data_IF_762220476677
#
_entry.id   IF_762220476677
#
_cell.length_a   1.000
_cell.length_b   1.000
_cell.length_c   1.000
_cell.angle_alpha   90.00
_cell.angle_beta   90.00
_cell.angle_gamma   90.00
#
_symmetry.space_group_name_H-M   'P 1'
#
loop_
_entity.id
_entity.type
_entity.pdbx_description
1 polymer ?
#
# COMPACT_ATOMS: atom_id res chain seq x y z
N UNK A 1 30.41 -54.85 5.96
CA UNK A 1 29.37 -54.83 6.40
C UNK A 1 28.77 -54.44 7.93
N UNK A 2 28.86 -53.17 8.55
CA UNK A 2 29.04 -52.43 9.98
C UNK A 2 28.30 -51.24 10.11
N UNK A 3 28.72 -50.55 8.77
CA UNK A 3 28.44 -48.90 9.36
C UNK A 3 26.95 -48.69 9.78
N UNK A 4 25.81 -49.16 9.45
CA UNK A 4 24.54 -48.66 8.79
C UNK A 4 23.90 -48.68 10.50
N UNK A 5 24.05 -50.04 11.08
CA UNK A 5 23.60 -49.75 12.84
C UNK A 5 24.07 -49.17 13.56
N UNK A 6 24.99 -48.62 13.82
CA UNK A 6 25.38 -47.57 14.50
C UNK A 6 24.83 -46.53 14.27
N UNK A 7 24.67 -46.23 13.32
CA UNK A 7 23.98 -44.90 12.78
C UNK A 7 22.48 -44.40 13.54
N UNK A 8 21.43 -45.73 13.07
CA UNK A 8 20.75 -46.09 13.55
C UNK A 8 20.10 -45.96 14.71
N UNK A 9 21.27 -46.82 15.69
CA UNK A 9 21.19 -47.00 16.96
C UNK A 9 21.54 -45.64 17.44
N UNK A 10 21.74 -44.75 17.19
CA UNK A 10 22.64 -43.02 17.82
C UNK A 10 21.20 -42.08 17.36
N UNK A 11 20.48 -42.40 15.99
CA UNK A 11 19.66 -41.46 15.75
C UNK A 11 18.36 -41.76 16.98
N UNK A 12 17.85 -43.48 17.03
CA UNK A 12 17.06 -43.27 17.96
C UNK A 12 17.35 -43.28 19.46
N UNK A 13 18.49 -43.59 20.09
CA UNK A 13 19.46 -43.20 20.94
C UNK A 13 18.74 -41.47 21.43
N UNK A 14 19.73 -40.67 20.52
CA UNK A 14 19.31 -39.32 20.64
C UNK A 14 17.42 -38.86 20.46
N UNK A 15 16.72 -39.61 20.04
CA UNK A 15 15.16 -39.08 19.90
C UNK A 15 14.80 -39.80 20.92
N UNK A 16 14.78 -40.79 21.54
CA UNK A 16 14.11 -41.14 23.01
C UNK A 16 14.60 -40.49 24.33
N UNK A 17 15.81 -39.41 23.88
CA UNK A 17 16.74 -38.44 24.94
C UNK A 17 15.82 -37.28 24.57
N UNK A 18 15.53 -36.65 23.68
CA UNK A 18 14.78 -35.75 23.25
C UNK A 18 13.53 -35.27 23.83
N UNK A 19 12.37 -37.24 23.23
CA UNK A 19 11.36 -37.22 23.95
C UNK A 19 10.92 -37.29 25.09
N UNK A 20 12.28 -37.84 26.18
CA UNK A 20 12.05 -37.79 27.72
C UNK A 20 11.97 -36.38 28.20
N UNK A 21 13.34 -35.19 27.62
CA UNK A 21 13.59 -34.63 27.88
C UNK A 21 12.52 -33.53 27.63
N UNK A 22 11.33 -33.41 26.46
CA UNK A 22 10.23 -32.81 26.75
C UNK A 22 9.33 -33.45 27.54
N UNK A 23 9.28 -34.32 27.73
CA UNK A 23 8.23 -34.93 28.89
C UNK A 23 8.68 -34.25 30.37
N UNK A 24 9.95 -34.36 30.83
CA UNK A 24 10.16 -33.96 32.03
C UNK A 24 10.40 -32.50 31.73
N UNK A 25 10.36 -31.77 31.22
CA UNK A 25 10.06 -29.78 31.04
C UNK A 25 8.51 -29.64 31.13
N UNK A 26 7.88 -30.71 30.76
CA UNK A 26 6.44 -30.29 30.87
C UNK A 26 5.70 -30.79 32.02
N UNK A 27 6.14 -31.60 32.34
CA UNK A 27 5.79 -32.16 34.02
C UNK A 27 5.95 -31.23 34.89
N UNK A 28 7.35 -30.64 34.66
CA UNK A 28 8.02 -29.85 35.94
C UNK A 28 7.66 -28.46 35.62
N UNK A 29 6.57 -27.96 34.81
CA UNK A 29 6.23 -26.58 34.29
C UNK A 29 5.23 -26.59 35.37
N UNK A 30 5.49 -25.03 36.68
CA UNK A 30 4.73 -25.20 37.65
C UNK A 30 3.14 -24.60 37.26
N UNK A 31 1.56 -25.37 37.28
CA UNK A 31 0.56 -25.00 37.35
C UNK A 31 0.09 -24.10 38.70
N UNK A 32 0.49 -22.75 38.06
CA UNK A 32 -0.33 -21.51 38.81
C UNK A 32 -1.53 -21.58 38.56
N UNK A 33 -2.50 -22.08 39.09
CA UNK A 33 -4.17 -21.96 38.90
C UNK A 33 -4.70 -21.15 40.34
N UNK A 34 -4.69 -20.24 40.16
CA UNK A 34 -5.16 -19.27 41.50
C UNK A 34 -6.90 -18.25 41.46
N UNK A 35 -7.94 -19.12 41.47
CA UNK A 35 -8.83 -18.47 41.48
C UNK A 35 -9.39 -18.52 43.08
N UNK A 36 -10.11 -17.63 43.66
CA UNK A 36 -11.49 -17.93 44.69
C UNK A 36 -12.13 -16.82 43.92
N UNK A 37 -13.42 -16.55 43.78
CA UNK A 37 -14.54 -15.35 44.88
C UNK A 37 -15.17 -16.55 45.91
N UNK A 38 -16.53 -16.13 46.62
CA UNK A 38 -16.55 -14.41 46.94
C UNK A 38 -16.94 -14.33 48.18
N UNK A 39 -16.84 -12.85 48.82
CA UNK A 39 -17.35 -12.17 49.90
C UNK A 39 -17.31 -12.74 51.31
N UNK A 40 -16.31 -11.80 52.35
CA UNK A 40 -16.95 -10.99 54.14
C UNK A 40 -16.35 -10.40 54.07
N UNK A 41 -17.31 -9.55 54.79
CA UNK A 41 -16.73 -8.29 55.82
C UNK A 41 -15.50 -7.48 56.13
N UNK A 42 -15.00 -6.65 56.65
CA UNK A 42 -13.79 -6.16 57.24
C UNK A 42 -13.57 -4.66 57.27
N UNK A 43 -13.42 -3.67 58.08
CA UNK A 43 -13.40 -2.68 58.13
C UNK A 43 -11.67 -2.02 58.57
N UNK A 44 -11.08 -1.12 58.26
CA UNK A 44 -10.04 -0.43 58.56
C UNK A 44 -9.58 -0.36 58.71
N UNK A 45 -7.90 -0.35 58.27
CA UNK A 45 -6.71 -0.26 59.16
C UNK A 45 -5.80 0.18 58.21
N UNK A 46 -5.10 1.83 58.41
CA UNK A 46 -4.51 2.52 57.62
C UNK A 46 -3.10 2.39 58.33
N UNK A 47 -2.23 1.57 57.59
CA UNK A 47 -0.39 1.67 57.96
C UNK A 47 0.66 2.40 56.77
N UNK A 48 1.24 3.13 57.44
CA UNK A 48 2.09 4.18 56.91
C UNK A 48 2.99 3.51 56.29
N UNK A 49 3.36 2.80 55.55
CA UNK A 49 4.53 2.24 54.43
C UNK A 49 5.43 2.97 53.92
N UNK A 50 6.71 3.53 54.14
CA UNK A 50 7.51 4.04 53.35
C UNK A 50 7.43 3.51 52.39
N UNK A 51 7.28 4.12 51.48
CA UNK A 51 7.14 4.01 50.06
C UNK A 51 8.35 3.96 49.65
N UNK A 52 9.72 2.62 49.04
CA UNK A 52 10.33 2.31 48.58
C UNK A 52 10.61 3.37 47.16
N UNK A 53 11.71 4.43 46.63
CA UNK A 53 11.27 4.36 45.01
C UNK A 53 11.17 3.18 44.27
N UNK A 54 9.88 2.95 43.85
CA UNK A 54 10.02 1.90 42.80
C UNK A 54 11.29 2.45 41.88
N UNK A 55 12.20 1.71 41.95
CA UNK A 55 12.87 1.62 40.11
C UNK A 55 12.04 2.05 39.29
N UNK A 56 12.08 3.18 38.85
CA UNK A 56 12.02 3.75 37.69
C UNK A 56 12.98 3.01 36.44
N UNK A 57 12.42 1.62 36.43
CA UNK A 57 12.37 0.91 34.96
C UNK A 57 12.24 1.86 34.66
N UNK A 58 13.32 2.39 33.93
CA UNK A 58 13.15 2.96 32.29
C UNK A 58 12.25 2.40 31.62
N UNK A 59 10.74 3.54 31.46
CA UNK A 59 9.46 3.06 30.48
C UNK A 59 10.59 2.44 29.61
N UNK A 60 10.52 1.43 28.79
CA UNK A 60 10.60 0.88 28.01
C UNK A 60 10.31 1.77 26.86
N UNK A 61 11.14 2.65 26.22
CA UNK A 61 10.53 3.31 25.57
C UNK A 61 9.50 3.22 24.40
N UNK A 62 8.23 3.55 24.58
CA UNK A 62 6.95 3.40 23.83
C UNK A 62 7.02 3.80 22.40
N UNK A 63 8.03 3.92 21.90
CA UNK A 63 8.24 4.56 20.83
C UNK A 63 7.79 3.95 19.53
N UNK A 64 7.62 4.31 18.17
CA UNK A 64 7.09 3.56 17.34
C UNK A 64 8.35 3.92 16.16
N UNK A 65 8.65 2.76 14.97
CA UNK A 65 9.21 3.27 13.66
C UNK A 65 7.54 3.80 12.98
N UNK A 66 8.36 4.38 12.31
CA UNK A 66 7.69 5.23 11.23
C UNK A 66 7.79 4.27 9.59
N UNK A 67 7.03 3.88 9.06
CA UNK A 67 7.11 2.81 7.96
C UNK A 67 5.93 3.68 6.51
N UNK A 68 6.65 3.83 5.62
CA UNK A 68 5.81 4.68 4.66
C UNK A 68 5.81 3.60 3.38
N UNK A 69 5.05 3.09 2.41
CA UNK A 69 5.47 2.55 1.12
C UNK A 69 5.26 3.51 0.00
N UNK A 70 6.22 3.14 -1.09
CA UNK A 70 6.65 4.13 -2.58
C UNK A 70 6.58 3.42 -3.51
N UNK A 71 6.00 4.20 -4.64
CA UNK A 71 6.97 3.33 -5.63
C UNK A 71 7.83 4.32 -5.86
N UNK A 72 9.02 4.25 -7.38
CA UNK A 72 9.76 4.75 -8.00
C UNK A 72 8.99 5.85 -8.68
N UNK A 73 7.89 6.70 -8.40
CA UNK A 73 7.42 7.49 -9.76
C UNK A 73 7.59 8.61 -9.18
N UNK A 74 7.58 9.75 -9.85
CA UNK A 74 7.88 10.91 -9.35
C UNK A 74 6.10 11.48 -8.72
N UNK A 75 5.36 11.17 -8.84
CA UNK A 75 4.14 11.51 -7.56
C UNK A 75 4.40 10.78 -6.32
N UNK A 76 4.89 9.55 -6.24
CA UNK A 76 4.75 9.20 -4.79
C UNK A 76 6.32 9.84 -3.82
N UNK A 77 7.43 10.13 -4.85
CA UNK A 77 8.19 10.78 -4.36
C UNK A 77 8.34 12.13 -3.72
N UNK A 78 7.93 12.63 -4.70
CA UNK A 78 7.98 13.75 -3.86
C UNK A 78 6.68 14.07 -2.84
N UNK A 79 5.78 13.29 -2.37
CA UNK A 79 4.79 13.01 -1.32
C UNK A 79 5.72 12.58 -0.04
N UNK A 80 6.43 11.63 -0.32
CA UNK A 80 7.27 10.82 0.28
C UNK A 80 8.09 12.13 0.96
N UNK A 81 8.77 12.37 0.10
CA UNK A 81 9.50 13.60 0.96
C UNK A 81 8.91 14.57 1.60
N UNK A 82 7.91 15.51 1.82
CA UNK A 82 7.43 16.47 2.46
C UNK A 82 6.82 15.44 3.52
N UNK A 83 6.21 14.50 3.57
CA UNK A 83 5.90 13.59 4.84
C UNK A 83 7.47 13.24 5.40
N UNK A 84 8.51 12.75 4.97
CA UNK A 84 9.95 12.88 5.93
C UNK A 84 10.61 13.91 6.10
N UNK A 85 10.14 15.16 5.60
CA UNK A 85 10.65 16.32 6.65
C UNK A 85 9.55 16.73 7.60
N UNK A 86 7.97 16.85 7.38
CA UNK A 86 7.67 16.50 8.94
C UNK A 86 7.86 15.99 9.84
N UNK A 87 8.15 14.08 9.44
CA UNK A 87 8.29 13.64 10.61
C UNK A 87 9.61 14.31 10.95
N UNK A 88 10.69 14.32 10.32
CA UNK A 88 11.85 15.72 10.97
C UNK A 88 11.95 16.76 11.96
N UNK A 89 10.16 17.15 11.33
CA UNK A 89 10.18 18.59 12.37
C UNK A 89 9.83 18.31 13.52
N UNK A 90 8.97 17.28 13.83
CA UNK A 90 8.03 16.42 14.85
C UNK A 90 8.61 15.36 15.91
N UNK A 91 9.85 14.95 15.34
CA UNK A 91 10.20 13.51 16.11
C UNK A 91 10.49 13.63 17.12
N UNK A 92 11.48 14.94 17.08
CA UNK A 92 12.15 15.53 18.51
C UNK A 92 11.82 16.62 19.62
N UNK A 93 10.03 16.51 19.33
CA UNK A 93 9.53 17.64 20.07
C UNK A 93 9.29 17.12 21.37
N UNK A 94 8.56 17.55 22.16
CA UNK A 94 7.80 17.12 23.53
C UNK A 94 6.79 16.62 23.08
N UNK A 95 6.63 15.48 23.62
CA UNK A 95 5.42 14.70 23.45
C UNK A 95 5.28 13.65 22.43
N UNK A 96 6.20 13.84 21.34
CA UNK A 96 6.56 12.78 20.38
C UNK A 96 7.37 11.18 20.98
N UNK A 97 6.55 10.67 20.49
CA UNK A 97 6.69 8.76 20.82
C UNK A 97 7.46 8.68 19.06
N UNK A 98 7.91 9.48 18.32
CA UNK A 98 8.30 8.83 16.82
C UNK A 98 9.72 8.30 16.88
N UNK A 99 10.06 6.91 16.73
CA UNK A 99 11.53 6.44 16.97
C UNK A 99 11.98 6.28 15.47
N UNK A 100 12.51 5.51 14.64
CA UNK A 100 12.83 5.66 13.06
C UNK A 100 11.91 5.63 12.01
N UNK A 101 12.58 5.95 11.03
CA UNK A 101 11.46 6.26 9.75
C UNK A 101 11.99 5.26 8.87
N UNK A 102 11.35 4.75 7.95
CA UNK A 102 11.73 4.17 6.75
C UNK A 102 10.82 4.03 5.71
N UNK A 103 11.38 4.57 4.32
CA UNK A 103 10.43 4.64 3.40
C UNK A 103 10.93 3.00 2.64
N UNK A 104 9.71 2.18 2.49
CA UNK A 104 9.82 0.90 1.92
C UNK A 104 9.53 1.24 0.13
N UNK A 105 10.77 0.78 -0.70
CA UNK A 105 10.52 1.08 -1.73
C UNK A 105 10.27 -0.10 -2.34
N UNK A 106 8.70 0.01 -3.37
CA UNK A 106 8.39 -1.56 -3.95
C UNK A 106 8.66 -1.35 -5.27
N UNK A 107 9.42 -0.76 -5.90
CA UNK A 107 9.81 -1.02 -7.57
C UNK A 107 11.42 -1.79 -7.67
N UNK A 108 12.01 -2.40 -6.62
CA UNK A 108 12.55 -3.80 -6.77
C UNK A 108 14.19 -3.42 -7.32
N UNK A 109 14.55 -1.76 -7.38
CA UNK A 109 15.38 -1.22 -7.40
C UNK A 109 15.83 -0.28 -6.66
N UNK A 110 17.43 0.75 -6.53
CA UNK A 110 17.64 2.08 -5.55
C UNK A 110 17.11 2.87 -6.63
N UNK A 111 16.28 4.38 -6.14
CA UNK A 111 16.53 5.46 -6.57
C UNK A 111 17.52 6.37 -6.06
N UNK A 112 17.49 7.18 -6.56
CA UNK A 112 18.04 9.15 -6.08
C UNK A 112 17.89 9.24 -4.75
N UNK A 113 16.63 9.16 -4.08
CA UNK A 113 16.41 9.58 -2.62
C UNK A 113 16.64 8.58 -1.62
N UNK A 114 17.72 7.80 -1.47
CA UNK A 114 17.50 6.97 -0.45
C UNK A 114 19.30 7.59 0.47
N UNK A 115 19.61 8.59 -0.30
CA UNK A 115 20.83 9.08 0.70
C UNK A 115 20.14 10.06 0.97
N UNK A 116 18.79 10.69 1.30
CA UNK A 116 17.78 11.88 1.74
C UNK A 116 17.21 10.87 2.93
N UNK A 117 16.37 9.73 2.42
CA UNK A 117 15.20 9.27 3.35
C UNK A 117 16.11 7.95 3.72
N UNK A 118 16.00 7.06 4.20
CA UNK A 118 16.29 5.79 4.87
C UNK A 118 15.85 4.85 4.44
N UNK A 119 15.91 4.31 3.57
CA UNK A 119 15.13 3.32 2.71
C UNK A 119 15.34 1.96 2.38
N UNK A 120 14.23 1.02 2.08
CA UNK A 120 14.36 -0.05 2.27
C UNK A 120 13.87 -0.42 1.12
N UNK A 121 14.80 -1.30 -0.15
CA UNK A 121 14.17 -1.55 -1.25
C UNK A 121 13.66 -3.20 -1.17
N UNK A 122 12.61 -2.94 -1.34
CA UNK A 122 10.97 -4.14 -1.53
C UNK A 122 11.38 -4.86 -3.08
N UNK A 123 11.55 -6.17 -3.14
CA UNK A 123 11.01 -6.34 -4.71
C UNK A 123 9.64 -6.55 -4.43
N UNK A 124 9.04 -6.34 -6.21
CA UNK A 124 7.80 -6.16 -6.29
C UNK A 124 7.03 -7.37 -6.60
N UNK A 125 5.50 -7.55 -6.50
CA UNK A 125 5.20 -8.72 -6.61
C UNK A 125 5.58 -9.55 -8.13
N UNK A 126 6.10 -10.98 -8.40
CA UNK A 126 6.06 -11.46 -9.45
C UNK A 126 5.41 -11.48 -10.15
N UNK A 127 5.55 -11.25 -11.31
CA UNK A 127 4.16 -10.60 -12.43
C UNK A 127 3.35 -11.50 -12.26
N UNK A 128 2.01 -11.41 -13.09
CA UNK A 128 0.74 -11.90 -13.33
C UNK A 128 -0.20 -12.24 -11.61
N UNK A 129 0.51 -12.06 -10.61
CA UNK A 129 -0.05 -12.24 -9.18
C UNK A 129 -1.02 -11.41 -9.18
N UNK A 130 -1.44 -10.30 -9.39
CA UNK A 130 -1.81 -8.96 -9.00
C UNK A 130 -2.82 -9.22 -10.47
N UNK A 131 -2.97 -9.60 -11.36
CA UNK A 131 -3.93 -9.80 -12.66
C UNK A 131 -4.91 -10.84 -12.38
N UNK A 132 -6.19 -10.47 -13.05
CA UNK A 132 -7.58 -11.90 -13.50
C UNK A 132 -6.48 -12.39 -14.24
N UNK A 133 -6.07 -14.35 -14.14
CA UNK A 133 -6.34 -15.12 -15.23
C UNK A 133 -8.09 -14.70 -15.60
N UNK A 134 -8.05 -14.27 -16.38
CA UNK A 134 -9.42 -14.05 -17.25
C UNK A 134 -8.79 -15.71 -18.32
N UNK A 135 -9.95 -16.42 -17.88
CA UNK A 135 -9.99 -17.74 -19.65
C UNK A 135 -9.92 -16.42 -21.03
N UNK A 136 -9.36 -16.43 -21.49
CA UNK A 136 -9.05 -15.65 -22.80
C UNK A 136 -10.32 -16.20 -23.44
N UNK A 137 -11.46 -14.87 -23.51
CA UNK A 137 -12.84 -15.44 -24.85
C UNK A 137 -12.98 -13.27 -24.83
N UNK A 138 -12.14 -13.21 -26.03
CA UNK A 138 -12.58 -11.70 -26.35
C UNK A 138 -13.62 -11.70 -27.72
N UNK A 139 -14.51 -11.24 -26.84
CA UNK A 139 -15.46 -10.08 -27.73
C UNK A 139 -14.51 -8.54 -27.81
N UNK A 140 -13.95 -8.50 -28.84
CA UNK A 140 -13.33 -7.15 -28.60
C UNK A 140 -14.45 -5.60 -29.02
N UNK A 141 -14.46 -4.54 -28.19
CA UNK A 141 -14.75 -3.36 -28.47
C UNK A 141 -13.69 -2.51 -28.63
N UNK A 142 -13.66 -2.28 -30.09
CA UNK A 142 -12.24 -1.06 -30.17
C UNK A 142 -12.54 -0.34 -29.59
N UNK A 143 -10.99 -0.17 -28.58
CA UNK A 143 -11.55 1.49 -27.81
C UNK A 143 -9.58 1.75 -28.17
N UNK A 144 -10.29 3.37 -28.72
CA UNK A 144 -9.16 4.51 -29.04
C UNK A 144 -8.01 4.71 -28.04
N UNK A 145 -7.10 4.40 -28.42
CA UNK A 145 -5.94 4.93 -27.59
C UNK A 145 -4.93 6.05 -28.72
N UNK A 146 -5.37 7.39 -27.95
CA UNK A 146 -3.95 7.80 -28.75
C UNK A 146 -3.12 8.74 -27.81
N UNK A 147 -1.90 8.44 -28.84
CA UNK A 147 -0.60 8.70 -27.90
C UNK A 147 0.30 10.07 -28.70
N UNK A 148 0.46 10.79 -28.06
CA UNK A 148 1.17 12.01 -28.70
C UNK A 148 2.80 11.44 -28.34
N UNK A 149 3.27 11.03 -29.90
CA UNK A 149 5.09 11.15 -29.97
C UNK A 149 5.50 12.71 -30.50
N UNK A 150 6.98 13.33 -29.52
CA UNK A 150 7.47 14.22 -30.19
C UNK A 150 8.03 14.80 -31.41
N UNK A 151 7.65 15.63 -31.74
CA UNK A 151 7.99 16.03 -33.75
C UNK A 151 6.80 16.36 -34.61
N UNK A 152 5.55 16.18 -33.92
CA UNK A 152 4.20 16.39 -34.80
C UNK A 152 3.64 15.13 -35.46
N UNK A 153 3.42 14.01 -34.69
CA UNK A 153 3.14 12.57 -35.12
C UNK A 153 2.04 12.99 -33.77
N UNK A 154 0.80 12.29 -34.68
CA UNK A 154 -0.35 11.90 -33.85
C UNK A 154 -0.48 10.30 -33.85
N UNK A 155 -0.46 9.57 -33.17
CA UNK A 155 -0.88 8.65 -33.33
C UNK A 155 -3.04 8.25 -32.73
N UNK A 156 -3.27 7.98 -34.14
CA UNK A 156 -5.09 7.84 -33.77
C UNK A 156 -5.79 6.98 -33.63
N UNK A 157 -4.95 5.80 -33.74
CA UNK A 157 -5.55 4.60 -33.15
C UNK A 157 -4.61 3.35 -33.18
N UNK A 158 -4.87 2.40 -32.84
CA UNK A 158 -4.09 1.19 -32.39
C UNK A 158 -5.37 -0.18 -32.27
N UNK A 159 -5.34 -0.65 -33.60
CA UNK A 159 -6.34 -1.81 -33.98
C UNK A 159 -5.62 -3.23 -33.31
N UNK A 160 -5.87 -4.16 -32.76
CA UNK A 160 -5.10 -5.66 -32.61
C UNK A 160 -5.98 -6.30 -33.24
N UNK A 161 -5.65 -7.43 -34.45
CA UNK A 161 -6.04 -8.34 -35.25
C UNK A 161 -5.72 -9.58 -34.94
N UNK A 162 -6.33 -11.04 -34.36
CA UNK A 162 -5.75 -11.74 -33.75
C UNK A 162 -6.13 -12.75 -34.74
N UNK A 163 -5.30 -12.81 -36.12
CA UNK A 163 -5.61 -14.03 -36.97
C UNK A 163 -5.58 -15.33 -36.23
N UNK A 164 -6.95 -16.42 -36.47
CA UNK A 164 -6.99 -17.70 -36.03
C UNK A 164 -6.37 -18.70 -36.72
N UNK A 165 -5.45 -19.39 -36.89
CA UNK A 165 -5.64 -20.80 -37.76
C UNK A 165 -6.32 -21.72 -37.13
N UNK A 166 -7.08 -22.31 -37.93
CA UNK A 166 -7.90 -22.97 -37.26
C UNK A 166 -7.30 -24.61 -37.03
N UNK A 167 -7.56 -25.50 -35.90
CA UNK A 167 -7.11 -26.60 -35.87
C UNK A 167 -7.46 -26.80 -34.08
N UNK A 168 -7.98 -28.10 -33.74
CA UNK A 168 -8.48 -27.89 -32.32
C UNK A 168 -7.35 -28.71 -31.30
N UNK A 169 -7.33 -27.76 -30.12
CA UNK A 169 -6.56 -28.05 -29.49
C UNK A 169 -5.79 -27.57 -28.83
N UNK A 170 -5.39 -26.70 -27.25
CA UNK A 170 -4.90 -25.47 -26.99
C UNK A 170 -4.67 -24.82 -27.53
N UNK A 171 -4.63 -23.14 -27.33
CA UNK A 171 -4.56 -21.68 -27.99
C UNK A 171 -2.56 -21.38 -27.74
N UNK A 172 -1.92 -21.78 -28.13
CA UNK A 172 -1.09 -21.24 -28.55
C UNK A 172 -1.36 -19.87 -29.51
N UNK A 173 -1.51 -18.46 -28.74
CA UNK A 173 -1.30 -17.31 -29.56
C UNK A 173 0.44 -17.23 -30.19
N UNK A 174 0.35 -17.66 -31.26
CA UNK A 174 2.02 -17.74 -31.98
C UNK A 174 2.03 -16.17 -32.39
N UNK A 175 1.19 -15.22 -33.01
CA UNK A 175 0.98 -13.96 -33.51
C UNK A 175 0.05 -12.67 -33.05
N UNK A 176 1.03 -12.01 -32.27
CA UNK A 176 -0.68 -10.96 -32.64
C UNK A 176 0.64 -9.51 -32.99
N UNK A 177 -0.96 -9.56 -33.80
CA UNK A 177 -0.53 -7.98 -35.29
C UNK A 177 -1.26 -6.80 -34.92
N UNK A 178 -0.84 -6.09 -34.32
CA UNK A 178 -0.81 -4.77 -33.89
C UNK A 178 -0.74 -3.96 -34.81
N UNK A 179 -1.88 -2.90 -35.35
CA UNK A 179 -1.87 -2.23 -36.56
C UNK A 179 -2.41 -0.46 -35.73
N UNK A 180 -0.78 0.45 -36.03
CA UNK A 180 -0.21 1.57 -35.10
C UNK A 180 -0.92 2.28 -36.41
N UNK A 181 -1.91 3.46 -36.43
CA UNK A 181 -2.10 4.26 -37.62
C UNK A 181 -1.74 5.75 -37.10
N UNK A 182 -0.79 5.98 -37.93
CA UNK A 182 0.32 7.10 -37.67
C UNK A 182 -0.23 8.50 -38.42
N UNK A 183 -0.83 9.89 -38.16
CA UNK A 183 -1.41 10.34 -38.67
C UNK A 183 -0.31 12.23 -38.42
N UNK A 184 0.10 12.43 -39.64
CA UNK A 184 1.24 13.33 -39.70
C UNK A 184 0.17 15.11 -40.02
N UNK A 185 0.71 15.88 -39.08
CA UNK A 185 -0.43 17.23 -39.04
C UNK A 185 0.41 18.42 -39.98
N UNK A 186 1.98 18.02 -40.35
CA UNK A 186 2.41 18.96 -41.18
C UNK A 186 2.56 19.10 -42.74
N UNK A 187 2.04 20.09 -43.31
CA UNK A 187 2.26 20.04 -44.99
C UNK A 187 4.15 20.64 -45.30
N UNK A 188 4.16 18.92 -45.72
CA UNK A 188 5.36 19.24 -46.37
C UNK A 188 5.67 17.48 -46.62
N UNK A 189 6.78 18.21 -48.03
CA UNK A 189 7.07 17.14 -49.58
C UNK A 189 7.26 15.69 -48.63
N UNK A 190 6.95 14.69 -49.91
CA UNK A 190 7.31 13.44 -49.40
C UNK A 190 8.52 13.25 -50.21
N UNK A 191 9.29 12.71 -48.64
CA UNK A 191 10.88 12.00 -48.30
C UNK A 191 10.79 10.86 -47.63
N UNK A 192 11.32 9.44 -47.53
CA UNK A 192 11.58 8.32 -46.45
C UNK A 192 12.14 9.03 -45.62
N UNK A 193 11.72 8.96 -44.15
CA UNK A 193 11.83 9.43 -42.63
C UNK A 193 11.71 8.11 -41.94
N UNK A 194 13.09 7.41 -41.47
CA UNK A 194 12.88 6.65 -40.57
C UNK A 194 12.79 7.30 -38.89
N UNK A 195 11.68 6.51 -38.02
CA UNK A 195 11.43 7.30 -36.80
C UNK A 195 12.37 6.14 -36.02
N UNK A 196 13.45 7.40 -34.82
CA UNK A 196 14.03 6.43 -33.95
C UNK A 196 13.13 6.19 -32.71
N UNK A 197 12.64 5.73 -31.76
CA UNK A 197 12.09 5.75 -30.78
C UNK A 197 13.29 5.66 -29.73
N UNK A 198 13.63 6.49 -28.73
CA UNK A 198 14.87 5.76 -27.70
C UNK A 198 14.13 4.86 -26.95
N UNK A 199 15.53 4.29 -25.99
CA UNK A 199 15.35 2.75 -25.52
C UNK A 199 14.58 3.25 -24.13
N UNK A 200 13.53 1.63 -23.85
CA UNK A 200 14.16 0.44 -24.66
C UNK A 200 13.50 0.05 -25.37
N UNK A 201 14.92 -0.86 -26.54
CA UNK A 201 14.02 -1.37 -27.65
C UNK A 201 12.82 -1.59 -27.90
N UNK A 202 12.12 -1.43 -28.51
CA UNK A 202 10.92 -1.92 -29.45
C UNK A 202 11.76 -1.87 -31.20
N UNK A 203 12.12 -3.36 -31.48
CA UNK A 203 12.71 -3.55 -32.97
C UNK A 203 11.52 -3.63 -33.71
N UNK A 204 11.22 -2.35 -34.38
CA UNK A 204 10.07 -2.43 -35.21
C UNK A 204 10.37 -2.51 -36.76
N UNK A 205 10.03 -4.29 -37.37
CA UNK A 205 10.60 -4.73 -38.16
C UNK A 205 8.76 -4.94 -39.07
N UNK A 206 8.76 -3.81 -39.90
CA UNK A 206 7.77 -4.14 -40.85
C UNK A 206 8.02 -3.17 -42.23
N UNK A 207 7.54 -4.47 -43.20
CA UNK A 207 7.89 -4.16 -44.84
C UNK A 207 6.44 -3.83 -45.48
N UNK A 208 5.64 -3.27 -45.11
CA UNK A 208 4.51 -2.75 -45.69
C UNK A 208 3.93 -1.11 -45.09
N UNK A 209 3.56 -0.20 -46.13
CA UNK A 209 3.46 0.92 -45.90
C UNK A 209 2.28 1.09 -46.81
N UNK A 210 1.52 1.55 -46.33
CA UNK A 210 0.63 1.92 -47.12
C UNK A 210 -0.13 3.64 -46.80
N UNK A 211 -0.55 4.27 -48.07
CA UNK A 211 -0.54 5.71 -47.67
C UNK A 211 -1.70 6.18 -48.61
N UNK A 212 -3.52 6.86 -47.77
CA UNK A 212 -4.30 6.93 -48.50
C UNK A 212 -4.42 8.04 -48.08
N UNK A 213 -5.27 8.71 -48.37
CA UNK A 213 -5.75 10.15 -47.60
C UNK A 213 -4.79 10.76 -47.20
N UNK A 214 -3.87 11.30 -47.40
CA UNK A 214 -2.55 11.86 -46.44
C UNK A 214 -2.29 11.15 -44.78
N UNK A 215 -2.59 10.19 -44.80
CA UNK A 215 -1.96 9.22 -43.35
C UNK A 215 -1.68 7.92 -43.77
N UNK A 216 -0.47 7.82 -43.11
CA UNK A 216 0.88 6.58 -43.48
C UNK A 216 -0.21 5.76 -42.45
N UNK A 217 0.20 4.43 -43.12
CA UNK A 217 -0.26 3.31 -42.49
C UNK A 217 0.92 2.25 -42.28
N UNK A 218 1.13 2.04 -40.82
CA UNK A 218 2.38 1.17 -40.91
C UNK A 218 2.05 -0.18 -39.96
N UNK A 219 2.51 -1.60 -40.18
CA UNK A 219 2.13 -2.80 -39.85
C UNK A 219 3.21 -3.12 -38.92
N UNK A 220 2.80 -3.03 -37.46
CA UNK A 220 3.87 -3.11 -36.64
C UNK A 220 3.91 -4.77 -35.60
N UNK A 221 4.74 -5.57 -36.03
CA UNK A 221 5.02 -6.61 -35.07
C UNK A 221 5.37 -6.34 -33.72
N UNK A 222 4.47 -6.55 -32.60
CA UNK A 222 5.21 -6.88 -31.58
C UNK A 222 5.18 -8.00 -30.40
N UNK A 223 6.33 -8.30 -29.87
CA UNK A 223 6.53 -9.49 -29.00
C UNK A 223 5.45 -10.16 -28.28
N UNK A 224 4.47 -10.91 -28.05
CA UNK A 224 3.39 -11.36 -27.13
C UNK A 224 4.10 -10.82 -25.59
N UNK A 225 5.69 -10.92 -25.28
CA UNK A 225 5.92 -10.68 -24.30
C UNK A 225 5.86 -8.82 -23.86
N UNK A 226 6.52 -8.04 -24.58
CA UNK A 226 6.22 -6.78 -24.84
C UNK A 226 5.14 -5.86 -24.54
N UNK A 227 3.78 -6.73 -25.11
CA UNK A 227 2.46 -6.40 -25.22
C UNK A 227 2.03 -6.74 -24.08
N UNK A 228 2.40 -8.03 -23.23
CA UNK A 228 1.54 -8.02 -21.77
C UNK A 228 2.00 -6.79 -21.08
N UNK A 229 3.30 -6.85 -20.99
CA UNK A 229 4.22 -5.33 -20.50
C UNK A 229 3.20 -4.04 -20.17
N UNK A 230 2.81 -3.54 -22.07
CA UNK A 230 2.02 -2.39 -22.16
C UNK A 230 0.49 -2.54 -21.56
N UNK A 231 -0.01 -3.85 -21.46
CA UNK A 231 -1.58 -3.72 -20.87
C UNK A 231 -1.37 -4.25 -19.49
N UNK A 232 -0.22 -4.75 -18.50
CA UNK A 232 -0.10 -5.14 -17.74
C UNK A 232 -0.20 -3.54 -16.56
N UNK A 233 -1.37 -3.29 -16.45
CA UNK A 233 -1.66 -2.19 -15.25
C UNK A 233 -2.06 -3.16 -14.15
N UNK A 234 -0.74 -3.41 -13.62
CA UNK A 234 -1.03 -4.30 -12.39
C UNK A 234 -1.51 -3.52 -10.84
N UNK A 235 -2.10 -4.40 -10.17
CA UNK A 235 -3.09 -3.40 -8.72
C UNK A 235 -1.86 -3.13 -8.57
N UNK A 236 -1.00 -2.32 -8.68
CA UNK A 236 -0.02 -1.18 -7.76
C UNK A 236 0.25 -1.56 -6.41
N UNK A 237 -0.97 -1.31 -5.83
CA UNK A 237 -1.45 -1.52 -4.21
C UNK A 237 -0.68 -2.69 -3.72
N UNK A 238 -1.08 -3.87 -4.16
CA UNK A 238 -0.48 -5.37 -3.64
C UNK A 238 0.88 -5.51 -3.77
N UNK A 239 1.81 -4.48 -3.77
CA UNK A 239 2.90 -4.34 -3.62
C UNK A 239 3.45 -3.90 -2.08
N UNK A 240 2.42 -3.14 -1.74
CA UNK A 240 2.55 -2.74 0.05
C UNK A 240 2.46 -3.93 0.49
N UNK A 241 1.57 -4.99 1.14
CA UNK A 241 1.29 -5.55 1.75
C UNK A 241 2.83 -6.74 1.43
N UNK A 242 3.19 -7.09 0.47
CA UNK A 242 4.60 -7.52 0.16
C UNK A 242 5.90 -7.22 0.26
N UNK A 243 6.07 -5.79 0.22
CA UNK A 243 7.06 -4.79 0.66
C UNK A 243 7.22 -4.88 1.98
N UNK A 244 5.61 -4.56 2.89
CA UNK A 244 6.40 -4.81 4.47
C UNK A 244 6.47 -6.55 4.52
N UNK A 245 5.85 -7.51 4.25
CA UNK A 245 6.79 -9.08 4.58
C UNK A 245 8.33 -8.92 4.20
N UNK A 246 8.58 -8.09 3.12
CA UNK A 246 9.98 -8.23 2.67
C UNK A 246 11.01 -7.28 4.12
N UNK A 247 10.16 -6.36 4.16
CA UNK A 247 10.85 -5.13 5.32
C UNK A 247 10.84 -5.92 6.31
N UNK A 248 9.74 -6.57 6.86
CA UNK A 248 9.68 -6.98 8.27
C UNK A 248 10.80 -8.26 8.59
N UNK A 249 10.73 -8.91 7.83
CA UNK A 249 12.17 -10.04 7.77
C UNK A 249 13.54 -9.64 7.25
N UNK A 250 13.65 -8.21 6.84
CA UNK A 250 15.09 -7.91 6.94
C UNK A 250 15.74 -6.88 7.67
N UNK A 251 14.42 -5.93 8.16
CA UNK A 251 14.82 -4.50 8.62
C UNK A 251 15.29 -4.64 9.80
N UNK A 252 16.47 -4.34 10.53
CA UNK A 252 16.63 -3.87 11.75
C UNK A 252 15.84 -3.06 12.35
N UNK A 253 14.89 -3.11 12.68
CA UNK A 253 13.62 -2.06 13.52
C UNK A 253 13.55 -2.58 15.35
N UNK A 254 14.47 -0.86 15.25
CA UNK A 254 15.02 -0.88 16.74
C UNK A 254 13.74 -0.99 18.12
N UNK A 255 12.28 -0.41 17.46
CA UNK A 255 11.37 0.18 18.21
C UNK A 255 10.53 -1.12 18.24
N UNK A 256 9.57 -1.20 19.70
CA UNK A 256 8.45 -2.32 19.41
C UNK A 256 7.20 -2.16 18.45
N UNK A 257 7.18 -1.04 18.31
CA UNK A 257 6.03 -0.16 17.44
C UNK A 257 6.27 0.19 16.41
N UNK A 258 5.07 0.05 15.42
CA UNK A 258 5.38 0.76 13.70
C UNK A 258 3.86 1.50 13.52
N UNK A 259 4.41 2.44 13.11
CA UNK A 259 3.38 3.33 12.32
C UNK A 259 2.90 3.35 10.94
N UNK A 260 2.41 2.74 10.71
CA UNK A 260 2.04 2.65 9.00
C UNK A 260 1.15 3.78 8.86
N UNK A 261 2.09 5.17 7.77
CA UNK A 261 1.71 5.81 7.09
C UNK A 261 1.78 5.90 5.66
N UNK A 262 1.32 6.74 5.03
CA UNK A 262 1.24 7.20 3.76
C UNK A 262 1.99 8.28 3.18
N UNK A 263 2.24 8.22 2.03
CA UNK A 263 3.26 9.04 1.12
C UNK A 263 2.35 10.78 1.48
N UNK A 264 1.28 10.82 1.42
CA UNK A 264 0.33 11.69 1.44
C UNK A 264 0.05 11.97 2.50
N UNK A 265 0.61 12.00 3.76
CA UNK A 265 0.75 12.44 4.95
C UNK A 265 1.39 13.67 5.27
N UNK A 266 1.13 14.78 6.22
CA UNK A 266 1.88 15.74 6.65
C UNK A 266 1.38 15.86 8.70
N UNK A 267 2.43 15.32 8.80
CA UNK A 267 2.65 15.28 10.19
C UNK A 267 2.46 16.78 10.86
N UNK A 268 1.44 17.61 11.42
CA UNK A 268 1.16 18.87 12.10
C UNK A 268 1.79 18.60 13.65
N UNK A 269 1.62 17.60 14.36
CA UNK A 269 2.01 18.00 15.58
C UNK A 269 2.83 16.24 15.96
N UNK A 270 3.57 16.62 17.38
CA UNK A 270 4.07 15.60 17.53
C UNK A 270 2.90 14.72 18.02
N UNK A 271 3.37 13.10 17.51
CA UNK A 271 2.28 11.95 18.02
C UNK A 271 2.99 11.36 18.83
N UNK A 272 2.57 10.85 19.66
CA UNK A 272 2.41 10.20 21.58
C UNK A 272 2.17 8.57 20.62
N UNK A 273 2.53 7.56 21.19
CA UNK A 273 2.10 6.07 20.65
C UNK A 273 0.91 5.71 21.47
N UNK A 274 -0.34 5.88 20.51
CA UNK A 274 -1.65 6.30 20.93
C UNK A 274 -1.75 4.58 20.98
N UNK A 275 -1.39 3.81 20.57
CA UNK A 275 -1.22 2.52 21.04
C UNK A 275 -1.18 1.87 22.74
N UNK A 276 -2.15 1.16 23.15
CA UNK A 276 -2.09 0.72 24.80
C UNK A 276 -2.92 -0.49 25.23
N UNK A 277 -2.53 -1.00 25.78
CA UNK A 277 -2.98 -2.64 26.39
C UNK A 277 -2.96 -3.83 25.50
N UNK A 278 -2.11 -3.46 25.10
CA UNK A 278 -2.07 -4.37 23.69
C UNK A 278 -2.99 -4.17 21.95
N UNK A 279 -3.22 -3.32 22.45
CA UNK A 279 -4.25 -3.05 21.24
C UNK A 279 -3.45 -2.04 20.29
N UNK A 280 -3.72 -2.49 18.91
CA UNK A 280 -3.23 -0.82 18.17
C UNK A 280 -4.12 0.31 18.30
N UNK A 281 -3.57 1.57 17.69
CA UNK A 281 -4.55 2.69 17.18
C UNK A 281 -4.59 3.06 15.70
N UNK A 282 -5.44 3.27 15.56
CA UNK A 282 -5.88 2.90 13.87
C UNK A 282 -7.11 4.32 13.61
N UNK A 283 -7.14 4.60 13.18
CA UNK A 283 -7.78 6.06 12.07
C UNK A 283 -9.32 4.88 11.80
N UNK A 284 -10.45 4.89 12.18
CA UNK A 284 -11.87 4.54 11.29
C UNK A 284 -11.89 5.01 10.22
N UNK A 285 -11.94 4.51 8.78
CA UNK A 285 -12.18 4.57 7.86
C UNK A 285 -14.17 4.63 7.85
N UNK A 286 -14.76 5.89 7.50
CA UNK A 286 -16.25 5.74 7.35
C UNK A 286 -16.79 4.94 5.64
N UNK A 287 -15.88 4.53 4.93
CA UNK A 287 -16.17 3.61 3.81
C UNK A 287 -15.61 1.85 4.04
N UNK A 288 -15.07 1.96 5.10
CA UNK A 288 -14.53 0.31 5.67
C UNK A 288 -16.35 0.47 6.42
N UNK A 289 -17.49 -0.67 5.70
CA UNK A 289 -18.25 -1.00 6.23
C UNK A 289 -18.40 -2.28 6.32
N UNK A 290 -17.72 -3.40 7.52
CA UNK A 290 -17.60 -4.66 7.09
C UNK A 290 -19.03 -5.39 7.52
N UNK A 291 -19.65 -4.85 8.57
CA UNK A 291 -21.71 -5.46 8.41
C UNK A 291 -22.09 -5.21 7.26
N UNK A 292 -22.26 -4.30 6.82
CA UNK A 292 -22.67 -3.84 5.46
C UNK A 292 -22.06 -4.99 4.00
N UNK A 293 -20.54 -5.32 4.36
CA UNK A 293 -20.56 -6.48 3.31
C UNK A 293 -20.07 -7.45 3.85
N UNK A 294 -20.60 -8.08 5.16
CA UNK A 294 -20.61 -9.43 5.79
C UNK A 294 -20.49 -10.71 4.94
N UNK A 295 -21.63 -10.30 3.56
CA UNK A 295 -21.51 -11.87 2.61
C UNK A 295 -20.52 -11.99 1.92
N UNK A 296 -19.84 -10.84 1.96
CA UNK A 296 -18.47 -10.95 0.80
C UNK A 296 -17.45 -11.24 1.69
N UNK A 297 -17.61 -10.45 3.07
CA UNK A 297 -16.83 -10.83 3.88
C UNK A 297 -16.22 -11.74 4.29
N UNK A 298 -17.51 -12.98 4.21
CA UNK A 298 -17.41 -14.38 4.96
C UNK A 298 -16.33 -14.90 3.88
N UNK A 299 -16.32 -14.73 3.12
CA UNK A 299 -15.29 -15.76 2.06
C UNK A 299 -14.26 -15.49 2.66
N UNK A 300 -13.55 -14.46 3.59
CA UNK A 300 -12.19 -13.91 3.98
C UNK A 300 -12.10 -14.52 5.44
N UNK A 301 -12.81 -14.09 6.49
CA UNK A 301 -13.29 -14.05 7.44
C UNK A 301 -14.63 -15.17 7.67
N UNK A 302 -14.55 -16.41 7.84
CA UNK A 302 -15.56 -17.50 8.31
C UNK A 302 -16.29 -17.25 9.54
N UNK A 303 -17.43 -17.56 9.66
CA UNK A 303 -18.32 -17.59 11.00
C UNK A 303 -17.38 -18.56 12.21
N UNK A 304 -16.67 -19.54 11.92
CA UNK A 304 -15.81 -19.69 13.02
C UNK A 304 -15.12 -19.05 13.23
N UNK A 305 -14.46 -17.99 12.95
CA UNK A 305 -13.67 -16.96 12.91
C UNK A 305 -13.76 -16.30 13.97
N UNK A 306 -15.49 -15.97 14.21
CA UNK A 306 -16.16 -14.71 15.11
C UNK A 306 -17.23 -14.19 14.12
N UNK A 307 -18.05 -13.18 14.98
CA UNK A 307 -18.41 -11.75 14.46
C UNK A 307 -17.64 -11.00 13.83
N UNK A 308 -18.93 -10.86 12.78
CA UNK A 308 -18.27 -10.01 11.54
C UNK A 308 -17.71 -8.35 12.46
N UNK A 309 -17.97 -7.77 13.73
CA UNK A 309 -17.59 -7.06 14.63
C UNK A 309 -16.56 -7.04 14.96
N UNK A 310 -16.00 -8.32 14.57
CA UNK A 310 -14.39 -8.59 15.15
C UNK A 310 -13.28 -7.84 14.26
N UNK A 311 -14.14 -7.68 13.20
CA UNK A 311 -13.51 -6.92 11.61
C UNK A 311 -13.21 -5.15 12.13
N UNK A 312 -12.27 -4.40 12.48
CA UNK A 312 -12.25 -2.88 12.40
C UNK A 312 -12.27 -2.23 11.18
N UNK A 313 -13.52 -0.95 11.10
CA UNK A 313 -13.91 -0.31 10.08
C UNK A 313 -12.56 0.55 10.27
N UNK A 314 -11.18 -0.27 9.51
CA UNK A 314 -9.93 0.33 9.11
C UNK A 314 -9.25 0.01 7.78
N UNK A 315 -8.52 0.71 7.64
CA UNK A 315 -7.64 0.17 6.83
C UNK A 315 -6.37 0.38 7.89
N UNK A 316 -4.75 -0.06 6.65
CA UNK A 316 -3.76 -0.46 7.35
C UNK A 316 -2.81 0.79 7.51
N UNK A 317 -3.02 2.13 7.18
CA UNK A 317 -3.05 3.38 7.72
C UNK A 317 -3.94 4.50 7.33
N UNK A 318 -3.61 5.61 9.02
CA UNK A 318 -2.83 5.20 9.83
C UNK A 318 -2.99 4.45 10.80
N UNK A 319 -2.00 3.34 10.92
CA UNK A 319 -2.35 2.69 12.33
C UNK A 319 -0.86 2.55 12.80
N UNK A 320 -1.17 2.88 14.19
CA UNK A 320 0.10 2.31 15.27
C UNK A 320 -0.20 0.90 15.82
N UNK A 321 0.85 -0.14 15.67
CA UNK A 321 0.64 -1.36 16.38
C UNK A 321 1.99 -1.98 15.99
N UNK A 322 1.99 -3.08 17.32
CA UNK A 322 2.92 -3.99 17.96
C UNK A 322 3.69 -4.29 16.97
N UNK A 323 5.08 -4.41 16.69
CA UNK A 323 5.86 -5.16 15.37
C UNK A 323 6.06 -6.45 15.12
N UNK A 324 5.15 -7.32 16.64
CA UNK A 324 5.09 -9.01 16.96
C UNK A 324 3.98 -8.76 15.90
N UNK A 325 2.71 -8.04 16.23
CA UNK A 325 1.62 -8.31 16.01
C UNK A 325 1.33 -8.06 14.37
N UNK A 326 2.28 -6.34 14.12
CA UNK A 326 2.55 -6.70 12.50
C UNK A 326 3.36 -8.06 11.75
N UNK A 327 3.96 -8.65 12.42
CA UNK A 327 4.97 -9.61 11.67
C UNK A 327 3.93 -11.06 11.76
N UNK A 328 3.20 -11.00 12.45
CA UNK A 328 1.48 -12.00 12.45
C UNK A 328 0.96 -11.90 11.45
N UNK A 329 0.05 -10.29 10.88
CA UNK A 329 -0.59 -10.12 10.35
C UNK A 329 -0.16 -9.82 8.88
N UNK A 330 0.75 -9.27 8.39
CA UNK A 330 1.59 -9.09 7.39
C UNK A 330 1.52 -10.44 6.19
N UNK A 331 2.12 -11.22 6.68
CA UNK A 331 2.30 -12.22 5.65
C UNK A 331 0.35 -12.86 5.35
N UNK A 332 -0.82 -12.88 6.32
CA UNK A 332 -1.68 -13.18 6.19
C UNK A 332 -3.19 -11.62 5.34
N UNK A 333 -2.32 -10.43 5.50
CA UNK A 333 -2.81 -9.49 4.76
C UNK A 333 -2.71 -9.44 3.25
N UNK A 334 -1.31 -10.03 3.03
CA UNK A 334 -0.90 -10.47 1.57
C UNK A 334 -1.83 -11.25 0.98
N UNK A 335 -2.16 -12.49 1.39
CA UNK A 335 -2.91 -13.48 1.24
C UNK A 335 -4.01 -13.58 0.81
N UNK A 336 -4.97 -12.42 2.06
CA UNK A 336 -6.65 -11.97 1.84
C UNK A 336 -5.98 -11.01 0.46
N UNK A 337 -5.48 -10.24 0.89
CA UNK A 337 -5.34 -8.99 -0.23
C UNK A 337 -5.11 -9.76 -1.83
N UNK A 338 -4.43 -11.07 -2.07
CA UNK A 338 -4.71 -11.52 -3.22
C UNK A 338 -5.63 -12.19 -3.36
N UNK A 339 -6.34 -12.88 -2.47
CA UNK A 339 -7.39 -13.61 -2.49
C UNK A 339 -8.43 -13.10 -3.14
N UNK A 340 -9.28 -11.71 -2.19
CA UNK A 340 -9.88 -11.12 -2.64
C UNK A 340 -9.64 -10.11 -4.08
N UNK A 341 -8.69 -10.10 -4.73
CA UNK A 341 -8.25 -9.52 -5.96
C UNK A 341 -8.87 -10.61 -6.96
N UNK A 342 -8.81 -11.86 -6.68
CA UNK A 342 -9.15 -12.73 -7.33
C UNK A 342 -10.31 -13.10 -7.35
N UNK A 343 -11.02 -13.00 -6.48
CA UNK A 343 -12.15 -12.95 -6.40
C UNK A 343 -13.24 -12.21 -6.65
N UNK A 344 -13.75 -12.40 -7.94
CA UNK A 344 -15.33 -11.37 -8.47
C UNK A 344 -16.07 -10.77 -7.87
N UNK A 345 -16.38 -10.89 -6.77
CA UNK A 345 -17.58 -9.97 -6.10
C UNK A 345 -16.31 -9.14 -5.10
N UNK A 346 -15.72 -9.72 -4.42
CA UNK A 346 -14.99 -8.65 -3.36
C UNK A 346 -14.11 -8.07 -4.35
N UNK A 347 -13.52 -7.94 -5.55
CA UNK A 347 -12.52 -7.03 -6.54
C UNK A 347 -13.68 -5.61 -6.82
N UNK A 348 -14.89 -6.55 -6.61
CA UNK A 348 -15.97 -5.75 -7.96
C UNK A 348 -16.36 -5.08 -6.79
N UNK A 349 -16.40 -4.98 -5.56
CA UNK A 349 -17.30 -4.27 -4.53
C UNK A 349 -15.87 -3.39 -3.87
N UNK A 350 -15.08 -4.24 -3.30
CA UNK A 350 -14.35 -3.31 -2.56
C UNK A 350 -12.94 -2.35 -3.65
N UNK A 351 -12.83 -2.98 -4.96
CA UNK A 351 -11.74 -1.96 -5.69
C UNK A 351 -10.43 -1.41 -4.77
N UNK A 352 -10.65 -0.25 -5.37
CA UNK A 352 -9.09 0.61 -4.32
C UNK A 352 -9.26 0.49 -3.11
N UNK A 353 -10.03 0.14 -2.51
CA UNK A 353 -9.93 -0.04 -1.35
C UNK A 353 -9.97 -1.34 -0.38
N UNK A 354 -9.51 -2.60 -1.43
CA UNK A 354 -9.66 -4.14 -1.14
C UNK A 354 -8.37 -3.99 -0.19
N UNK A 355 -7.08 -3.70 -0.22
CA UNK A 355 -6.36 -3.84 0.69
C UNK A 355 -6.64 -3.36 1.75
N UNK A 356 -6.82 -2.30 2.44
CA UNK A 356 -7.76 -2.26 3.42
C UNK A 356 -8.38 -2.99 3.64
N UNK A 357 -9.65 -3.39 3.43
CA UNK A 357 -10.22 -4.66 3.86
C UNK A 357 -9.83 -5.70 3.78
N UNK A 358 -8.26 -5.98 3.20
CA UNK A 358 -7.08 -7.38 3.55
C UNK A 358 -6.78 -7.19 4.90
N UNK A 359 -6.15 -6.19 5.26
CA UNK A 359 -5.53 -5.37 6.63
C UNK A 359 -6.06 -5.84 7.35
N UNK A 360 -7.83 -5.45 8.01
CA UNK A 360 -8.79 -5.29 8.11
C UNK A 360 -9.34 -7.06 8.83
N UNK A 361 -9.13 -7.49 8.01
CA UNK A 361 -9.56 -9.20 8.10
C UNK A 361 -8.44 -9.70 8.62
N UNK A 362 -7.30 -9.54 8.14
CA UNK A 362 -5.78 -9.81 8.70
C UNK A 362 -5.88 -9.67 10.43
N UNK A 363 -5.91 -8.47 10.38
CA UNK A 363 -5.93 -8.23 11.88
C UNK A 363 -6.82 -8.90 12.62
N UNK A 364 -8.28 -9.19 12.64
CA UNK A 364 -8.99 -10.07 12.87
C UNK A 364 -8.85 -11.11 13.06
N UNK A 365 -8.58 -12.22 12.18
CA UNK A 365 -8.38 -13.56 12.09
C UNK A 365 -6.86 -13.49 12.91
N UNK A 366 -6.34 -12.76 13.47
CA UNK A 366 -5.50 -13.07 14.06
C UNK A 366 -5.22 -12.58 15.46
N UNK A 367 -7.05 -11.68 16.34
CA UNK A 367 -6.58 -11.19 17.10
C UNK A 367 -6.05 -9.84 17.79
N UNK A 368 -5.45 -9.30 16.37
CA UNK A 368 -4.77 -8.35 16.75
C UNK A 368 -5.92 -6.64 16.50
N UNK A 369 -6.52 -6.50 17.79
CA UNK A 369 -7.57 -5.22 17.96
C UNK A 369 -6.86 -3.64 18.07
N UNK A 370 -7.88 -3.00 17.65
CA UNK A 370 -7.68 -1.89 17.59
C UNK A 370 -8.53 -1.03 18.59
N UNK A 371 -7.76 0.63 19.29
CA UNK A 371 -8.77 1.57 19.93
C UNK A 371 -8.68 2.00 18.62
N UNK A 372 -9.72 2.74 18.16
CA UNK A 372 -10.18 3.99 16.60
C UNK A 372 -10.41 5.42 17.45
N UNK A 373 -9.45 5.39 16.74
CA UNK A 373 -8.83 7.46 17.04
C UNK A 373 -9.77 7.98 15.50
N UNK A 374 -10.92 8.96 16.08
CA UNK A 374 -11.09 9.31 14.54
C UNK A 374 -10.35 10.86 14.97
N UNK A 375 -9.67 11.41 15.92
CA UNK A 375 -8.52 12.07 15.63
C UNK A 375 -6.95 12.13 15.52
N UNK A 376 -7.03 10.67 14.58
CA UNK A 376 -5.62 10.36 14.52
C UNK A 376 -5.28 11.61 13.03
N UNK A 377 -6.47 11.35 12.02
CA UNK A 377 -5.65 12.83 10.91
C UNK A 377 -7.29 13.37 10.59
N UNK A 378 -6.85 13.99 9.69
CA UNK A 378 -8.13 14.84 9.49
C UNK A 378 -8.37 14.50 7.63
N UNK A 379 -9.42 15.29 6.57
CA UNK A 379 -9.29 14.66 5.34
C UNK A 379 -9.82 16.02 4.48
N UNK A 380 -8.99 16.80 4.53
CA UNK A 380 -9.30 18.18 3.26
C UNK A 380 -10.14 17.78 2.22
N UNK A 381 -10.89 18.58 1.56
CA UNK A 381 -11.49 19.67 1.83
C UNK A 381 -12.70 19.47 3.45
N UNK A 382 -13.17 18.19 3.50
CA UNK A 382 -14.08 17.86 4.27
C UNK A 382 -14.18 18.21 5.92
N UNK A 383 -13.04 18.20 6.28
CA UNK A 383 -12.25 18.48 7.85
C UNK A 383 -11.74 19.45 7.84
N UNK A 384 -12.54 20.75 8.56
CA UNK A 384 -12.28 22.35 8.16
C UNK A 384 -11.21 22.64 9.51
N UNK A 385 -10.73 21.86 10.25
CA UNK A 385 -9.61 22.46 11.26
C UNK A 385 -8.99 21.39 11.59
N UNK A 386 -7.34 21.76 11.97
CA UNK A 386 -6.67 20.82 13.04
C UNK A 386 -6.50 20.48 13.98
N UNK A 387 -6.95 21.56 14.80
CA UNK A 387 -7.69 21.33 16.32
C UNK A 387 -6.28 20.47 16.85
N UNK A 388 -6.93 19.17 17.58
CA UNK A 388 -6.20 18.37 18.43
C UNK A 388 -5.80 17.35 17.20
N UNK A 389 -5.79 17.06 15.95
CA UNK A 389 -5.43 16.33 15.47
C UNK A 389 -4.06 16.58 14.99
N UNK A 390 -3.54 14.92 14.09
CA UNK A 390 -2.27 14.62 14.27
C UNK A 390 -1.30 14.73 12.69
N UNK A 391 -2.06 14.33 11.99
CA UNK A 391 -2.33 13.82 10.80
C UNK A 391 -3.09 15.12 9.56
N UNK A 392 -2.95 15.81 8.77
CA UNK A 392 -3.39 15.59 7.30
C UNK A 392 -3.08 14.85 6.45
N UNK A 393 -4.27 13.76 5.41
CA UNK A 393 -4.79 13.46 4.80
C UNK A 393 -4.76 13.74 3.43
N UNK A 394 -3.70 14.35 2.65
CA UNK A 394 -4.30 15.01 1.75
C UNK A 394 -4.53 14.78 0.27
N UNK A 395 -5.78 13.59 0.23
CA UNK A 395 -6.18 12.93 -0.70
C UNK A 395 -7.31 13.84 -1.83
N UNK A 396 -7.83 14.79 -1.26
CA UNK A 396 -8.74 15.30 -2.29
C UNK A 396 -8.40 15.97 -2.82
N UNK A 397 -8.75 16.63 -3.98
CA UNK A 397 -8.71 18.00 -4.60
C UNK A 397 -9.54 18.34 -3.86
N UNK A 398 -8.67 19.90 -3.94
CA UNK A 398 -9.07 21.04 -3.07
C UNK A 398 -9.52 21.82 -4.03
N UNK A 399 -11.21 22.37 -4.95
CA UNK A 399 -11.60 23.44 -5.21
C UNK A 399 -12.48 24.41 -4.83
N UNK A 400 -12.13 25.32 -5.31
CA UNK A 400 -12.39 26.62 -4.82
C UNK A 400 -12.57 28.14 -5.58
N UNK A 401 -13.83 28.79 -4.98
CA UNK A 401 -13.90 29.85 -5.97
C UNK A 401 -13.40 31.28 -5.00
N UNK A 402 -13.03 32.44 -5.59
CA UNK A 402 -12.42 33.50 -5.09
C UNK A 402 -12.77 33.67 -3.98
N UNK A 403 -13.99 33.39 -3.83
CA UNK A 403 -14.72 33.94 -2.17
C UNK A 403 -14.35 32.76 -1.04
N UNK A 404 -13.20 31.79 -1.13
CA UNK A 404 -13.32 30.54 -0.65
C UNK A 404 -14.67 29.74 -0.28
N UNK A 405 -15.52 29.46 -1.05
CA UNK A 405 -16.00 28.26 -1.34
C UNK A 405 -16.34 27.10 -2.47
N UNK A 406 -16.49 25.73 -1.48
CA UNK A 406 -15.84 25.07 -2.04
C UNK A 406 -16.98 24.72 -3.12
N UNK A 407 -15.68 24.62 -4.60
CA UNK A 407 -16.89 24.09 -6.20
C UNK A 407 -16.58 22.51 -6.13
N UNK A 408 -17.60 21.80 -5.67
CA UNK A 408 -18.12 20.08 -5.78
C UNK A 408 -17.93 19.94 -7.34
N UNK A 409 -17.54 19.02 -7.42
CA UNK A 409 -17.29 18.12 -8.62
C UNK A 409 -16.97 19.27 -10.21
N UNK A 410 -16.19 20.38 -10.11
CA UNK A 410 -16.04 21.23 -11.00
C UNK A 410 -14.12 21.78 -9.98
N UNK A 411 -13.65 21.97 -11.48
CA UNK A 411 -12.62 22.60 -11.26
C UNK A 411 -12.68 24.09 -10.78
N UNK A 412 -12.44 24.70 -9.83
CA UNK A 412 -12.45 25.60 -9.12
C UNK A 412 -11.38 26.55 -9.65
N UNK A 413 -11.66 27.91 -9.45
CA UNK A 413 -10.64 29.31 -9.59
C UNK A 413 -9.08 29.12 -9.31
N UNK A 414 -9.58 28.57 -7.83
CA UNK A 414 -8.40 28.10 -6.88
C UNK A 414 -8.37 26.77 -6.83
N UNK A 415 -7.36 26.07 -7.62
CA UNK A 415 -7.60 24.22 -7.07
C UNK A 415 -6.13 24.22 -6.23
N UNK A 416 -5.91 22.75 -5.81
CA UNK A 416 -4.78 22.00 -5.44
C UNK A 416 -5.33 20.45 -5.28
N UNK A 417 -4.86 20.02 -6.35
CA UNK A 417 -4.88 18.59 -6.47
C UNK A 417 -3.99 18.21 -6.82
N UNK A 418 -3.40 17.11 -5.80
CA UNK A 418 -2.15 16.55 -6.05
C UNK A 418 -1.84 15.28 -7.63
N UNK A 419 -2.74 15.29 -8.26
CA UNK A 419 -3.08 14.66 -8.92
C UNK A 419 -2.57 15.19 -10.37
N UNK A 420 -2.23 16.33 -9.99
CA UNK A 420 -1.85 17.58 -11.07
C UNK A 420 -0.59 17.56 -11.15
N UNK A 421 0.12 17.33 -9.93
CA UNK A 421 1.32 16.62 -9.69
C UNK A 421 2.24 15.02 -10.01
N UNK A 422 1.48 14.54 -11.41
CA UNK A 422 1.72 12.93 -11.49
C UNK A 422 3.24 12.54 -11.80
N UNK A 423 3.22 13.56 -13.31
CA UNK A 423 4.79 13.57 -14.05
C UNK A 423 5.56 14.53 -13.20
N UNK A 424 5.20 15.57 -12.64
CA UNK A 424 6.23 16.59 -12.63
C UNK A 424 6.02 17.03 -11.05
N UNK A 425 7.33 17.63 -10.44
CA UNK A 425 7.04 18.01 -9.00
C UNK A 425 6.22 19.11 -8.81
N UNK A 426 5.49 19.33 -8.13
CA UNK A 426 4.96 20.75 -7.22
C UNK A 426 5.70 21.76 -7.45
N UNK A 427 5.32 22.87 -7.75
CA UNK A 427 6.21 24.05 -7.55
C UNK A 427 6.77 24.58 -6.48
N UNK A 428 7.70 24.64 -5.82
CA UNK A 428 7.96 25.64 -4.46
C UNK A 428 7.15 26.39 -3.83
N UNK A 429 6.42 27.11 -5.00
CA UNK A 429 5.76 28.54 -4.28
C UNK A 429 4.35 27.94 -4.88
N UNK A 430 3.74 27.08 -4.46
CA UNK A 430 2.10 26.80 -4.75
C UNK A 430 1.28 28.01 -4.25
N UNK A 431 0.41 28.37 -5.55
CA UNK A 431 -0.15 29.63 -5.13
C UNK A 431 -1.49 29.41 -3.88
N UNK A 432 -1.02 30.51 -2.77
CA UNK A 432 -2.52 30.02 -1.58
C UNK A 432 -3.26 30.25 -1.84
N UNK A 433 -4.78 29.79 -1.07
CA UNK A 433 -5.88 29.25 -1.29
C UNK A 433 -6.22 31.02 -0.94
N UNK A 434 -7.78 31.08 -1.52
CA UNK A 434 -8.43 32.17 -1.00
C UNK A 434 -8.68 32.28 -0.12
N UNK A 435 -9.06 33.75 0.70
CA UNK A 435 -9.58 34.32 2.21
C UNK A 435 -10.88 33.17 2.20
N UNK A 436 -11.17 32.90 2.88
CA UNK A 436 -12.87 32.06 3.29
C UNK A 436 -12.34 30.64 3.06
N UNK A 437 -11.05 29.82 2.59
CA UNK A 437 -10.94 28.52 2.53
C UNK A 437 -10.51 28.09 4.30
N UNK A 438 -10.69 26.83 4.33
CA UNK A 438 -10.87 26.23 5.86
C UNK A 438 -8.82 25.98 5.98
N UNK A 439 -8.72 26.37 7.35
CA UNK A 439 -7.45 25.87 7.94
C UNK A 439 -7.02 24.76 7.69
N UNK A 440 -7.77 24.13 7.25
CA UNK A 440 -7.21 22.51 7.31
C UNK A 440 -6.27 22.55 5.63
N UNK A 441 -6.98 23.47 4.91
CA UNK A 441 -6.46 23.24 2.93
C UNK A 441 -5.68 24.21 3.11
N UNK A 442 -5.34 25.79 4.11
CA UNK A 442 -4.06 26.39 4.29
C UNK A 442 -2.79 25.61 4.81
N UNK A 443 -2.55 24.68 5.84
CA UNK A 443 -1.87 23.51 6.35
C UNK A 443 -1.38 23.02 5.40
N UNK A 444 -2.31 22.43 4.57
CA UNK A 444 -1.96 21.26 3.53
C UNK A 444 -0.84 22.16 2.45
N UNK A 445 -1.50 22.96 1.95
CA UNK A 445 -0.69 24.14 0.98
C UNK A 445 0.80 24.49 2.01
N UNK A 446 0.73 24.84 2.87
CA UNK A 446 2.12 25.81 3.77
C UNK A 446 2.55 23.90 3.80
N UNK A 447 1.99 23.04 4.10
CA UNK A 447 2.96 22.04 4.35
C UNK A 447 3.47 21.37 2.78
N UNK A 448 3.04 21.78 1.72
CA UNK A 448 3.52 21.46 0.65
C UNK A 448 4.87 21.97 -0.15
N UNK A 449 4.32 23.35 0.34
CA UNK A 449 5.40 24.36 -0.04
C UNK A 449 7.04 24.24 0.61
#
# INVERSE_FOLDING_TARGET
MGCGNFFFILVITFSVALITYNIIMSANAPLKSDFPGPYSNGFLSVDPIIKMPADRSKQAKKSFHTAVTSSDSVYNTWQCRIMYYWFKQHKGRPGSEMGGFTRILHSGKPDGFMDEIPTFVAQPLPNGMDQKLRPFSYRMRASWLVIHLNGGWEVSAMGVFLRWGGGSRRPAVDKIVVVVLLCWRGGGVEGQRSLELGEPLITLQGNAVKVEGGKLYTLVRINPLEFEVLLGSGYIVLNRPWAFVQWLQKADIKEDYILMSEPDHIIVKPIPNLSKDGLGAAFPFFYIEPKKYESVLRNFFPEDKGPITNIDPIGNSPVIVGKESLQKIAPTWMNVSLAMKKDPEADKKFGWVLEMYAYAVASALHGVGNILYKDFMIQPPWDKEIGNKFIIHYTYGCDYDMQGNLTYGKIGEWRFDKRSFEAVLPPKNLPLPPPGVPESVRYDIFGIT
#
